data_IF_000005119995
#
_entry.id   IF_000005119995
#
_cell.length_a   1.000
_cell.length_b   1.000
_cell.length_c   1.000
_cell.angle_alpha   90.00
_cell.angle_beta   90.00
_cell.angle_gamma   90.00
#
_symmetry.space_group_name_H-M   'P 1'
#
loop_
_entity.id
_entity.type
_entity.pdbx_description
1 polymer ?
#
# COMPACT_ATOMS: atom_id res chain seq x y z
N UNK A 1 14.04 -14.21 -22.95
CA UNK A 1 13.16 -13.90 -22.10
C UNK A 1 13.77 -12.89 -21.17
N UNK A 2 13.00 -11.73 -21.12
CA UNK A 2 13.45 -10.26 -20.44
C UNK A 2 11.75 -9.81 -19.93
N UNK A 3 12.15 -9.98 -18.74
CA UNK A 3 11.17 -9.51 -17.50
C UNK A 3 11.16 -7.79 -18.02
N UNK A 4 10.34 -7.23 -18.49
CA UNK A 4 9.43 -5.73 -18.76
C UNK A 4 9.45 -5.42 -17.72
N UNK A 5 10.13 -4.54 -17.00
CA UNK A 5 10.11 -3.99 -16.02
C UNK A 5 9.28 -2.08 -16.33
N UNK A 6 7.83 -2.32 -16.86
CA UNK A 6 7.73 -1.53 -17.41
C UNK A 6 7.30 -0.32 -17.25
N UNK A 7 7.83 0.33 -16.03
CA UNK A 7 7.22 1.97 -15.32
C UNK A 7 8.49 2.49 -14.82
N UNK A 8 9.44 3.69 -15.28
CA UNK A 8 10.38 4.38 -14.58
C UNK A 8 9.15 5.56 -14.74
N UNK A 9 7.95 5.31 -13.80
CA UNK A 9 7.25 6.24 -13.69
C UNK A 9 6.27 6.10 -12.53
N UNK A 10 5.74 4.60 -12.26
CA UNK A 10 4.96 4.36 -11.45
C UNK A 10 5.22 2.54 -10.93
N UNK A 11 5.03 2.62 -9.78
CA UNK A 11 5.39 0.81 -9.20
C UNK A 11 3.94 0.71 -8.51
N UNK A 12 3.99 -0.25 -8.49
CA UNK A 12 2.67 -0.97 -7.95
C UNK A 12 3.63 -1.95 -6.83
N UNK A 13 2.48 -2.16 -5.62
CA UNK A 13 3.34 -2.73 -4.33
C UNK A 13 1.87 -3.02 -3.90
N UNK A 14 1.44 -4.28 -3.54
CA UNK A 14 0.46 -5.32 -2.89
C UNK A 14 0.87 -5.58 -1.36
N UNK A 15 -0.26 -5.00 -0.90
CA UNK A 15 0.15 -5.61 0.71
C UNK A 15 -0.96 -6.57 1.34
N UNK A 16 -1.20 -7.69 2.11
CA UNK A 16 -2.41 -8.57 2.12
C UNK A 16 -2.09 -8.82 3.67
N UNK A 17 -3.01 -9.03 4.02
CA UNK A 17 -3.13 -9.25 5.24
C UNK A 17 -4.07 -10.54 5.80
N UNK A 18 -3.92 -11.19 6.81
CA UNK A 18 -5.09 -12.63 7.06
C UNK A 18 -6.13 -12.12 7.61
N UNK A 19 -6.08 -11.13 8.93
CA UNK A 19 -7.08 -11.08 10.21
C UNK A 19 -6.92 -10.06 10.16
N UNK A 20 -7.30 -8.93 9.49
CA UNK A 20 -7.23 -7.33 9.51
C UNK A 20 -8.09 -6.55 8.36
N UNK A 21 -7.87 -5.28 8.89
CA UNK A 21 -7.70 -4.04 7.55
C UNK A 21 -6.78 -3.31 7.74
N UNK A 22 -6.57 -3.14 6.36
CA UNK A 22 -5.03 -2.10 6.11
C UNK A 22 -6.07 -0.84 6.04
N UNK A 23 -6.09 -0.13 6.30
CA UNK A 23 -5.77 1.53 5.83
C UNK A 23 -4.56 2.29 4.73
N UNK A 24 -4.89 2.66 4.36
CA UNK A 24 -3.59 3.39 3.63
C UNK A 24 -4.12 5.03 2.63
N UNK A 25 -3.29 5.44 3.20
CA UNK A 25 -3.93 7.07 3.51
C UNK A 25 -2.98 7.23 1.80
N UNK A 26 -3.24 7.42 0.62
CA UNK A 26 -2.68 8.08 -0.74
C UNK A 26 -2.06 9.61 -0.02
N UNK A 27 -0.42 9.12 -0.77
CA UNK A 27 0.24 10.58 -0.58
C UNK A 27 0.57 10.80 -1.44
N UNK A 28 0.15 12.38 -2.50
CA UNK A 28 0.33 12.70 -3.50
C UNK A 28 -0.48 12.47 -4.82
N UNK A 29 0.10 12.05 -5.66
CA UNK A 29 -0.54 11.06 -6.79
C UNK A 29 -0.73 9.79 -6.96
N UNK A 30 0.07 9.26 -5.65
CA UNK A 30 -0.50 7.75 -5.22
C UNK A 30 -1.84 7.40 -5.51
N UNK A 31 -1.96 6.33 -6.22
CA UNK A 31 -3.33 5.59 -6.30
C UNK A 31 -3.38 4.53 -5.18
N UNK A 32 -4.53 4.41 -4.69
CA UNK A 32 -4.45 2.88 -3.42
C UNK A 32 -5.94 2.65 -3.64
N UNK A 33 -6.20 1.07 -3.75
CA UNK A 33 -7.03 0.85 -3.93
C UNK A 33 -7.46 -0.65 -3.31
N UNK A 34 -8.30 -0.99 -2.35
CA UNK A 34 -8.62 -1.74 -1.83
C UNK A 34 -8.60 -1.21 -0.41
N UNK A 35 -7.96 -0.29 -0.06
CA UNK A 35 -8.70 0.62 1.39
C UNK A 35 -9.53 0.33 2.02
N UNK A 36 -9.01 0.01 3.40
CA UNK A 36 -9.85 -0.62 4.55
C UNK A 36 -10.12 -2.20 4.30
N UNK A 37 -9.82 -3.15 3.64
CA UNK A 37 -9.95 -3.94 3.24
C UNK A 37 -8.59 -5.49 3.64
N UNK A 38 -8.72 -6.69 3.55
CA UNK A 38 -7.50 -7.35 3.66
C UNK A 38 -6.59 -7.45 2.82
N UNK A 39 -6.47 -6.68 1.08
CA UNK A 39 -5.60 -6.90 0.43
C UNK A 39 -5.84 -4.81 -0.20
N UNK A 40 -4.19 -4.28 0.37
CA UNK A 40 -4.59 -2.91 -0.27
C UNK A 40 -3.64 -2.97 -1.66
N UNK A 41 -3.78 -2.40 -2.80
CA UNK A 41 -2.74 -2.34 -3.64
C UNK A 41 -2.33 -0.54 -3.84
N UNK A 42 -0.91 -0.57 -3.69
CA UNK A 42 -0.81 0.77 -4.20
C UNK A 42 0.19 1.32 -5.27
N UNK A 43 -0.24 2.00 -5.84
CA UNK A 43 0.41 2.04 -7.49
C UNK A 43 1.00 3.93 -7.33
N UNK A 44 2.14 4.25 -7.31
CA UNK A 44 2.66 5.61 -7.76
C UNK A 44 4.19 5.37 -7.99
N UNK A 45 5.00 6.65 -7.86
CA UNK A 45 6.56 6.79 -7.45
C UNK A 45 6.70 5.97 -6.40
N UNK A 46 8.38 5.70 -6.70
CA UNK A 46 9.24 5.05 -5.38
C UNK A 46 8.88 6.04 -4.22
N UNK A 47 8.94 7.38 -4.69
CA UNK A 47 8.99 8.39 -3.34
C UNK A 47 7.33 8.29 -2.87
N UNK A 48 6.29 8.27 -3.45
CA UNK A 48 5.14 8.44 -3.25
C UNK A 48 4.72 6.58 -2.49
N UNK A 49 5.10 5.82 -3.22
CA UNK A 49 5.30 4.25 -2.50
C UNK A 49 5.40 4.50 -0.98
N UNK A 50 6.76 5.10 -1.22
CA UNK A 50 7.61 5.09 0.44
C UNK A 50 6.61 6.19 1.39
N UNK A 51 6.25 6.79 1.03
CA UNK A 51 5.76 7.80 1.93
C UNK A 51 4.80 7.09 2.34
N UNK A 52 3.54 6.45 1.47
CA UNK A 52 2.23 5.59 1.68
C UNK A 52 2.67 4.27 2.46
N UNK A 53 3.66 3.63 2.32
CA UNK A 53 3.99 2.39 3.56
C UNK A 53 4.04 3.29 4.95
N UNK A 54 5.18 4.82 4.66
CA UNK A 54 5.22 5.22 6.17
C UNK A 54 3.83 5.57 6.79
N UNK A 55 2.57 5.62 5.70
CA UNK A 55 1.46 5.83 6.48
C UNK A 55 0.23 5.16 6.88
N UNK A 56 1.03 3.80 6.09
CA UNK A 56 0.20 2.66 6.80
C UNK A 56 -0.59 2.30 7.63
N UNK A 57 -1.86 2.32 8.35
CA UNK A 57 -2.24 1.96 9.05
C UNK A 57 -2.86 0.72 9.43
N UNK A 58 -2.40 -0.63 9.84
CA UNK A 58 -2.69 -2.07 9.97
C UNK A 58 -3.75 -2.03 10.70
N UNK A 59 -5.24 -2.31 11.29
CA UNK A 59 -6.09 -2.01 12.22
C UNK A 59 -6.58 -3.37 11.73
N UNK A 60 -5.76 -4.63 13.19
CA UNK A 60 -6.62 -5.53 13.26
C UNK A 60 -7.38 -5.39 14.70
N UNK A 61 -8.41 -6.36 14.57
CA UNK A 61 -10.18 -6.27 15.21
C UNK A 61 -9.75 -6.32 16.49
N UNK A 62 -10.00 -4.89 16.78
CA UNK A 62 -10.09 -4.21 18.23
C UNK A 62 -8.84 -3.44 18.78
N UNK A 63 -7.67 -3.03 18.82
CA UNK A 63 -7.13 -2.26 19.53
C UNK A 63 -5.39 -2.54 19.19
N UNK A 64 -4.80 -2.46 17.50
CA UNK A 64 -3.81 -2.24 17.13
C UNK A 64 -3.52 -0.86 16.67
N UNK A 65 -2.39 -0.25 17.20
CA UNK A 65 -2.50 1.55 16.97
C UNK A 65 -0.67 1.23 16.71
N UNK A 66 -0.27 0.43 15.59
CA UNK A 66 1.55 0.48 15.32
C UNK A 66 2.15 0.09 14.52
N UNK A 67 3.21 0.05 13.60
CA UNK A 67 3.95 -0.66 12.54
C UNK A 67 4.34 -1.75 12.77
N UNK A 68 3.34 -2.72 11.88
CA UNK A 68 4.47 -4.20 11.37
C UNK A 68 4.59 -4.12 10.22
#
# INVERSE_FOLDING_TARGET
MSVFDPDGGILTTSVSVLNGTLTVVPVGAATVGGNGGATVTITGTAAEINAVLSSITYTGNQDYNGPD
#
